data_IF_418565916534
#
_entry.id   IF_418565916534
#
_cell.length_a   1.000
_cell.length_b   1.000
_cell.length_c   1.000
_cell.angle_alpha   90.00
_cell.angle_beta   90.00
_cell.angle_gamma   90.00
#
_symmetry.space_group_name_H-M   'P 1'
#
loop_
_entity.id
_entity.type
_entity.pdbx_description
1 polymer ?
#
# COMPACT_ATOMS: atom_id res chain seq x y z
N UNK A 1 0.39 -21.79 -9.30
CA UNK A 1 0.84 -20.58 -10.70
C UNK A 1 1.90 -19.61 -9.32
N UNK A 2 2.70 -18.85 -9.71
CA UNK A 2 3.76 -17.90 -8.97
C UNK A 2 2.62 -16.91 -8.13
N UNK A 3 2.56 -16.53 -7.19
CA UNK A 3 2.04 -15.06 -6.88
C UNK A 3 2.82 -13.85 -7.68
N UNK A 4 1.70 -12.82 -7.84
CA UNK A 4 2.46 -11.65 -8.25
C UNK A 4 2.94 -10.43 -7.51
N UNK A 5 4.15 -9.99 -7.95
CA UNK A 5 4.67 -8.88 -6.92
C UNK A 5 4.62 -7.55 -7.61
N UNK A 6 3.88 -7.17 -7.23
CA UNK A 6 3.73 -5.58 -7.35
C UNK A 6 4.35 -4.44 -6.50
N UNK A 7 4.96 -3.94 -7.59
CA UNK A 7 6.21 -2.71 -6.68
C UNK A 7 5.95 -1.14 -7.31
N UNK A 8 6.20 -0.41 -6.43
CA UNK A 8 5.73 1.02 -6.60
C UNK A 8 6.13 1.97 -5.41
N UNK A 9 5.65 3.14 -5.32
CA UNK A 9 5.57 4.10 -4.23
C UNK A 9 5.01 4.40 -3.88
N UNK A 10 5.26 5.32 -2.81
CA UNK A 10 3.92 6.40 -1.92
C UNK A 10 3.86 7.52 -2.38
N UNK A 11 2.72 7.40 -3.53
CA UNK A 11 2.95 8.37 -4.17
C UNK A 11 3.67 8.35 -5.60
N UNK A 12 3.06 9.53 -6.83
CA UNK A 12 4.05 9.94 -7.93
C UNK A 12 3.84 10.95 -8.66
N UNK A 13 3.11 12.02 -8.16
CA UNK A 13 2.79 13.24 -8.21
C UNK A 13 3.93 14.78 -8.01
N UNK A 14 5.68 14.24 -7.96
CA UNK A 14 6.20 15.15 -7.31
C UNK A 14 7.39 14.96 -8.44
N UNK A 15 7.18 16.43 -8.83
CA UNK A 15 7.87 16.90 -10.28
C UNK A 15 9.59 17.00 -9.82
N UNK A 16 9.50 16.80 -8.50
CA UNK A 16 10.91 16.84 -8.12
C UNK A 16 12.05 15.80 -8.52
N UNK A 17 11.12 15.00 -9.29
CA UNK A 17 11.77 13.29 -9.58
C UNK A 17 12.25 13.11 -11.12
N UNK A 18 12.21 14.76 -11.74
CA UNK A 18 12.44 14.57 -13.21
C UNK A 18 13.96 15.60 -12.57
N UNK A 19 15.54 15.28 -13.47
CA UNK A 19 14.90 14.04 -15.12
C UNK A 19 15.48 12.70 -14.11
N UNK A 20 15.68 12.17 -13.01
CA UNK A 20 15.87 10.77 -12.35
C UNK A 20 14.83 9.44 -12.70
N UNK A 21 13.77 9.78 -12.42
CA UNK A 21 12.59 8.97 -12.63
C UNK A 21 11.51 9.72 -14.18
N UNK A 22 11.07 10.88 -14.24
CA UNK A 22 10.19 11.36 -15.22
C UNK A 22 11.11 12.41 -16.11
N UNK A 23 10.67 12.59 -17.52
CA UNK A 23 11.63 12.80 -18.14
C UNK A 23 11.75 14.52 -17.70
N UNK A 24 12.46 15.39 -18.37
CA UNK A 24 12.84 16.77 -18.09
C UNK A 24 11.26 17.32 -19.12
N UNK A 25 10.98 18.23 -18.29
CA UNK A 25 9.31 19.28 -19.42
C UNK A 25 8.24 18.65 -19.35
N UNK A 26 8.22 16.93 -18.52
CA UNK A 26 6.81 15.97 -18.46
C UNK A 26 6.15 17.53 -18.19
N UNK A 27 4.89 17.23 -18.28
CA UNK A 27 3.67 17.95 -17.86
C UNK A 27 2.89 16.98 -16.63
N UNK A 28 2.21 17.74 -15.80
CA UNK A 28 1.60 16.93 -14.73
C UNK A 28 0.81 16.05 -15.36
N UNK A 29 -0.20 16.19 -15.91
CA UNK A 29 -1.24 15.48 -17.04
C UNK A 29 -0.91 14.10 -17.29
N UNK A 30 0.72 13.86 -17.78
CA UNK A 30 1.49 12.86 -18.06
C UNK A 30 2.36 12.00 -16.98
N UNK A 31 2.26 12.45 -15.77
CA UNK A 31 3.01 12.06 -14.82
C UNK A 31 2.33 10.49 -14.59
N UNK A 32 1.41 10.20 -13.96
CA UNK A 32 0.97 8.78 -14.06
C UNK A 32 1.11 7.92 -15.00
N UNK A 33 0.67 8.45 -16.26
CA UNK A 33 1.10 7.20 -17.55
C UNK A 33 2.05 7.09 -17.50
N UNK A 34 3.17 7.96 -17.80
CA UNK A 34 4.71 8.07 -17.67
C UNK A 34 4.97 6.57 -16.13
N UNK A 35 4.64 6.75 -15.24
CA UNK A 35 4.86 6.30 -13.90
C UNK A 35 4.34 4.71 -14.02
N UNK A 36 3.18 4.76 -14.58
CA UNK A 36 2.67 3.19 -14.72
C UNK A 36 3.39 2.21 -15.71
N UNK A 37 3.95 3.37 -16.93
CA UNK A 37 4.50 2.42 -17.57
C UNK A 37 6.13 2.33 -17.51
N UNK A 38 6.80 2.24 -16.27
CA UNK A 38 7.74 1.71 -15.36
C UNK A 38 7.14 0.94 -14.02
N UNK A 39 5.80 1.00 -13.24
CA UNK A 39 5.74 0.60 -12.27
C UNK A 39 4.49 0.06 -11.76
N UNK A 40 4.23 -1.01 -11.37
CA UNK A 40 3.01 -2.07 -11.22
C UNK A 40 2.01 -1.28 -10.61
N UNK A 41 2.14 -0.54 -9.70
CA UNK A 41 1.38 0.06 -8.61
C UNK A 41 1.82 1.33 -7.94
N UNK A 42 0.37 1.71 -7.43
CA UNK A 42 0.93 3.35 -7.03
C UNK A 42 0.07 2.95 -5.64
N UNK A 43 0.70 3.17 -4.25
CA UNK A 43 -0.13 3.62 -2.63
C UNK A 43 -0.43 5.40 -3.42
N UNK A 44 -1.62 5.47 -3.29
CA UNK A 44 -2.01 6.86 -3.21
C UNK A 44 -2.24 7.06 -1.53
N UNK A 45 -1.42 8.59 -1.54
CA UNK A 45 -1.54 8.91 -0.15
C UNK A 45 -2.04 10.52 0.15
N UNK A 46 -2.88 11.02 -0.94
CA UNK A 46 -3.35 12.56 -1.31
C UNK A 46 -4.86 12.04 -0.68
N UNK A 47 -5.07 10.61 -0.98
CA UNK A 47 -6.48 10.36 -0.46
C UNK A 47 -6.62 10.40 1.51
N UNK A 48 -5.27 10.59 2.18
CA UNK A 48 -5.32 10.57 3.36
C UNK A 48 -5.93 11.65 3.86
N UNK A 49 -5.75 12.69 3.21
CA UNK A 49 -6.22 14.31 3.09
C UNK A 49 -7.78 14.71 2.88
N UNK A 50 -8.01 14.18 1.98
CA UNK A 50 -9.70 14.43 1.17
C UNK A 50 -9.63 12.95 0.74
N UNK A 51 -10.94 12.63 0.61
CA UNK A 51 -11.81 11.38 -0.34
C UNK A 51 -11.36 11.93 -2.12
N UNK A 52 -11.16 10.81 -2.44
CA UNK A 52 -10.81 11.22 -4.49
C UNK A 52 -12.49 11.28 -5.10
N UNK A 53 -12.47 12.07 -5.51
CA UNK A 53 -13.85 12.68 -6.47
C UNK A 53 -13.93 11.42 -7.55
N UNK A 54 -15.12 11.27 -7.97
CA UNK A 54 -15.36 10.27 -8.83
C UNK A 54 -14.70 10.43 -10.03
N UNK A 55 -14.47 12.12 -10.31
CA UNK A 55 -13.49 12.28 -11.74
C UNK A 55 -12.19 12.01 -11.46
N UNK A 56 -12.04 12.08 -10.40
CA UNK A 56 -10.33 11.75 -10.26
C UNK A 56 -10.02 10.57 -10.59
N UNK A 57 -10.76 9.31 -9.66
CA UNK A 57 -10.42 8.38 -9.96
C UNK A 57 -10.74 7.77 -12.02
N UNK A 58 -11.76 8.69 -12.03
CA UNK A 58 -11.57 8.18 -13.49
C UNK A 58 -10.67 8.57 -14.30
N UNK A 59 -10.13 9.66 -14.07
CA UNK A 59 -8.22 10.33 -14.86
C UNK A 59 -7.50 9.38 -14.28
N UNK A 60 -7.79 8.89 -13.27
CA UNK A 60 -6.43 7.63 -12.62
C UNK A 60 -6.55 6.62 -13.18
N UNK A 61 -7.68 5.93 -13.81
CA UNK A 61 -8.37 4.67 -14.32
C UNK A 61 -7.81 4.61 -15.85
N UNK A 62 -7.93 5.95 -16.42
CA UNK A 62 -7.58 6.20 -17.58
C UNK A 62 -6.48 6.36 -18.05
N UNK A 63 -5.52 7.17 -16.93
CA UNK A 63 -3.75 7.27 -17.13
C UNK A 63 -3.49 5.96 -16.58
N UNK A 64 -3.66 5.02 -16.35
CA UNK A 64 -2.89 3.52 -16.68
C UNK A 64 -3.08 2.15 -16.80
N UNK A 65 -3.05 1.67 -17.07
CA UNK A 65 -3.17 -0.08 -18.23
C UNK A 65 -3.81 -1.15 -16.84
N UNK A 66 -4.91 -1.47 -17.40
CA UNK A 66 -5.60 -2.54 -16.58
C UNK A 66 -5.43 -3.45 -15.81
N UNK A 67 -3.80 -3.78 -16.12
CA UNK A 67 -3.04 -4.54 -15.22
C UNK A 67 -2.40 -3.53 -13.81
N UNK A 68 -2.63 -2.49 -13.74
CA UNK A 68 -2.27 -1.23 -12.61
C UNK A 68 -3.02 -1.37 -11.25
N UNK A 69 -2.47 -1.96 -9.95
CA UNK A 69 -3.02 -1.19 -8.78
C UNK A 69 -2.80 -0.19 -8.35
N UNK A 70 -4.22 0.28 -7.81
CA UNK A 70 -4.14 1.16 -6.76
C UNK A 70 -4.54 0.49 -5.23
N UNK A 71 -3.10 0.86 -4.48
CA UNK A 71 -3.18 0.90 -2.96
C UNK A 71 -3.72 2.16 -2.65
N UNK A 72 -4.90 2.37 -2.06
CA UNK A 72 -5.49 3.59 -1.24
C UNK A 72 -5.60 3.71 0.07
N UNK A 73 -4.28 5.13 0.54
CA UNK A 73 -4.81 5.16 2.14
C UNK A 73 -5.85 5.46 2.51
N UNK A 74 -6.59 4.94 3.28
CA UNK A 74 -8.21 5.62 4.40
C UNK A 74 -7.94 6.79 4.57
N UNK A 75 -8.70 7.88 4.15
CA UNK A 75 -9.01 9.13 4.84
C UNK A 75 -8.74 9.78 6.50
N UNK A 76 -7.90 10.34 6.50
CA UNK A 76 -7.56 10.12 8.05
C UNK A 76 -8.81 10.44 9.26
N UNK A 77 -9.96 11.54 8.82
CA UNK A 77 -11.22 11.89 10.06
C UNK A 77 -11.60 10.49 9.64
N UNK A 78 -11.79 9.46 8.67
CA UNK A 78 -13.06 8.48 8.53
C UNK A 78 -12.19 7.46 9.08
N UNK A 79 -10.84 7.20 9.04
CA UNK A 79 -10.39 5.98 9.37
C UNK A 79 -10.29 6.26 11.41
N UNK A 80 -10.10 7.60 11.98
CA UNK A 80 -10.54 7.83 13.26
C UNK A 80 -12.01 7.35 13.49
N UNK A 81 -12.99 7.72 12.74
CA UNK A 81 -14.31 7.65 13.21
C UNK A 81 -14.50 5.90 12.86
N UNK A 82 -14.34 4.95 12.14
CA UNK A 82 -14.67 3.97 11.78
C UNK A 82 -14.12 2.80 13.03
N UNK A 83 -12.86 3.36 13.24
CA UNK A 83 -11.93 2.65 14.29
C UNK A 83 -12.70 2.98 15.98
N UNK A 84 -12.84 4.28 16.18
CA UNK A 84 -12.73 4.77 17.36
C UNK A 84 -14.24 5.80 17.74
N UNK A 85 -15.13 5.78 16.77
CA UNK A 85 -16.55 6.20 17.15
C UNK A 85 -17.48 5.42 16.51
N UNK A 86 -17.73 4.95 15.76
CA UNK A 86 -18.93 4.21 14.84
C UNK A 86 -18.55 3.83 13.76
N UNK A 87 -17.95 2.38 13.56
CA UNK A 87 -17.58 1.95 12.37
C UNK A 87 -18.55 1.92 11.57
N UNK A 88 -20.16 0.89 11.76
CA UNK A 88 -21.03 0.94 11.31
C UNK A 88 -21.40 1.94 10.18
N UNK A 89 -21.77 3.79 10.83
CA UNK A 89 -21.71 4.69 10.25
C UNK A 89 -20.99 5.29 9.10
N UNK A 90 -19.44 5.38 9.75
CA UNK A 90 -18.09 5.74 9.31
C UNK A 90 -17.99 4.42 8.07
N UNK A 91 -17.65 3.63 8.07
CA UNK A 91 -17.13 2.52 7.58
C UNK A 91 -17.61 2.52 5.82
N UNK A 92 -18.96 2.73 5.93
CA UNK A 92 -19.64 2.96 4.22
C UNK A 92 -18.63 4.35 3.65
N UNK A 93 -18.96 4.87 4.24
CA UNK A 93 -18.34 6.48 3.82
C UNK A 93 -17.04 6.70 3.29
N UNK A 94 -16.20 5.87 4.29
CA UNK A 94 -15.10 5.67 3.78
C UNK A 94 -14.61 5.11 3.03
N UNK A 95 -15.41 3.79 2.18
CA UNK A 95 -15.29 2.76 1.23
C UNK A 95 -15.96 2.84 0.01
N UNK A 96 -17.16 3.25 0.46
CA UNK A 96 -17.95 4.15 -1.23
C UNK A 96 -17.56 4.87 -2.20
N UNK A 97 -16.86 5.54 -1.89
CA UNK A 97 -15.90 6.13 -3.08
C UNK A 97 -15.18 5.43 -3.47
N UNK A 98 -14.53 4.33 -3.03
CA UNK A 98 -13.40 3.64 -3.36
C UNK A 98 -13.81 2.40 -4.37
N UNK A 99 -15.19 1.96 -4.07
CA UNK A 99 -15.45 1.05 -5.20
C UNK A 99 -15.65 1.66 -6.69
N UNK A 100 -15.37 2.78 -6.82
CA UNK A 100 -15.06 3.30 -8.16
C UNK A 100 -13.72 2.76 -9.01
N UNK A 101 -12.88 2.81 -8.18
CA UNK A 101 -11.63 1.60 -8.74
C UNK A 101 -12.27 0.06 -9.56
N UNK A 102 -13.00 -0.21 -9.14
CA UNK A 102 -13.56 -1.65 -9.68
C UNK A 102 -12.04 -2.94 -8.78
N UNK A 103 -11.71 -3.59 -9.93
CA UNK A 103 -10.87 -4.45 -10.26
C UNK A 103 -9.23 -3.53 -10.23
N UNK A 104 -9.49 -2.42 -10.23
CA UNK A 104 -8.21 -1.74 -10.01
C UNK A 104 -7.71 -1.40 -8.58
N UNK A 105 -8.93 -1.38 -7.37
CA UNK A 105 -8.28 -1.41 -6.25
C UNK A 105 -7.75 -2.36 -5.97
N UNK A 106 -5.99 -2.39 -5.33
CA UNK A 106 -5.59 -3.52 -4.89
C UNK A 106 -6.09 -3.73 -3.57
N UNK A 107 -6.09 -2.33 -2.67
CA UNK A 107 -6.03 -2.93 -1.63
C UNK A 107 -6.56 -1.08 -0.97
N UNK A 108 -7.56 -1.14 0.17
CA UNK A 108 -7.28 0.02 1.36
C UNK A 108 -6.21 0.32 2.27
N UNK A 109 -5.32 0.74 2.47
CA UNK A 109 -4.41 1.02 3.28
C UNK A 109 -4.99 1.55 4.28
N UNK A 110 -5.36 1.02 5.62
CA UNK A 110 -6.17 1.41 6.85
C UNK A 110 -4.75 1.98 7.88
N UNK A 111 -4.40 2.66 8.28
CA UNK A 111 -3.75 3.38 9.18
C UNK A 111 -4.45 3.62 10.27
N UNK A 112 -4.04 2.67 11.31
CA UNK A 112 -4.73 2.97 13.29
C UNK A 112 -4.04 4.08 13.40
N UNK A 113 -5.11 5.43 13.81
CA UNK A 113 -4.74 6.55 14.09
C UNK A 113 -3.66 6.52 15.42
N UNK A 114 -2.39 7.57 15.36
CA UNK A 114 -1.25 7.40 16.54
C UNK A 114 -2.02 7.34 17.50
N UNK A 115 -0.67 6.95 18.48
CA UNK A 115 -1.44 7.12 20.13
C UNK A 115 -2.39 6.02 20.22
N UNK A 116 -3.29 5.30 19.34
CA UNK A 116 -4.16 4.14 19.51
C UNK A 116 -4.15 2.70 20.04
N UNK A 117 -3.87 3.04 21.30
CA UNK A 117 -3.32 1.08 21.89
C UNK A 117 -4.55 0.38 21.51
N UNK A 118 -4.19 -0.89 21.12
CA UNK A 118 -4.69 -2.27 21.35
C UNK A 118 -6.49 -2.07 22.38
N UNK A 119 -7.63 -2.10 21.57
CA UNK A 119 -8.60 -2.74 21.93
C UNK A 119 -9.51 -3.65 20.71
N UNK A 120 -9.41 -5.21 21.43
CA UNK A 120 -10.23 -6.14 20.76
C UNK A 120 -11.43 -5.99 20.30
N UNK A 121 -12.09 -5.00 20.92
CA UNK A 121 -13.70 -5.03 21.30
C UNK A 121 -13.64 -4.28 19.47
N UNK A 122 -13.09 -2.96 20.04
CA UNK A 122 -13.07 -1.78 18.68
C UNK A 122 -12.72 -2.83 17.67
N UNK A 123 -11.34 -3.73 17.25
CA UNK A 123 -11.02 -4.06 16.06
C UNK A 123 -12.05 -4.67 15.65
N UNK A 124 -12.90 -5.86 16.10
CA UNK A 124 -14.10 -6.94 15.92
C UNK A 124 -14.92 -5.95 15.57
N UNK A 125 -15.00 -4.51 15.91
CA UNK A 125 -16.43 -4.01 15.31
C UNK A 125 -16.58 -3.50 14.32
N UNK A 126 -14.94 -2.80 13.93
CA UNK A 126 -14.40 -2.03 12.79
C UNK A 126 -14.15 -3.61 11.69
N UNK A 127 -14.05 -4.36 12.05
CA UNK A 127 -13.71 -5.39 11.02
C UNK A 127 -14.83 -6.71 10.47
N UNK A 128 -15.79 -6.42 11.55
CA UNK A 128 -17.17 -7.10 11.20
C UNK A 128 -18.01 -5.54 10.55
N UNK A 129 -18.24 -4.28 10.40
CA UNK A 129 -18.23 -3.49 9.53
C UNK A 129 -17.70 -3.23 8.08
N UNK A 130 -16.56 -3.96 7.97
CA UNK A 130 -16.02 -3.63 7.01
C UNK A 130 -16.18 -4.90 5.31
N UNK A 131 -16.55 -3.89 4.29
CA UNK A 131 -17.02 -4.73 3.80
C UNK A 131 -16.35 -5.85 2.85
N UNK A 132 -16.99 -6.97 3.05
CA UNK A 132 -15.97 -8.34 2.64
C UNK A 132 -15.68 -8.49 0.64
N UNK A 133 -16.12 -7.61 0.21
CA UNK A 133 -15.63 -7.37 -1.36
C UNK A 133 -14.55 -6.47 -1.57
N UNK A 134 -14.33 -5.55 -0.42
CA UNK A 134 -13.16 -4.72 -0.48
C UNK A 134 -11.68 -4.69 0.10
N UNK A 135 -10.88 -5.04 -0.31
CA UNK A 135 -9.56 -5.50 0.23
C UNK A 135 -9.26 -4.87 1.29
N UNK A 136 -8.40 -4.99 2.44
CA UNK A 136 -8.01 -4.59 3.72
C UNK A 136 -6.74 -4.67 3.99
N UNK A 137 -6.16 -3.90 4.15
CA UNK A 137 -4.51 -3.50 5.02
C UNK A 137 -4.41 -2.79 5.97
N UNK A 138 -4.10 -3.42 7.23
CA UNK A 138 -4.28 -2.32 8.26
C UNK A 138 -2.96 -2.28 8.55
N UNK A 139 -2.38 -1.08 9.17
CA UNK A 139 -0.76 -0.64 9.32
C UNK A 139 -1.47 0.23 11.00
N UNK A 140 -0.67 -0.77 11.72
CA UNK A 140 -0.59 -0.15 13.26
C UNK A 140 0.64 -0.18 13.55
N UNK A 141 1.22 1.36 14.83
CA UNK A 141 2.00 1.79 15.02
C UNK A 141 2.37 1.78 16.46
N UNK A 142 1.31 1.26 17.55
CA UNK A 142 1.59 1.55 18.74
C UNK A 142 1.55 -0.57 18.69
N UNK A 143 3.05 -1.03 19.39
CA UNK A 143 3.61 -2.32 19.54
C UNK A 143 1.97 -2.99 20.17
N UNK A 144 1.36 -2.84 21.12
CA UNK A 144 0.56 -3.52 21.50
C UNK A 144 -0.57 -4.08 20.42
N UNK A 145 -0.35 -3.79 19.01
CA UNK A 145 -1.23 -4.34 18.14
C UNK A 145 -0.40 -5.66 17.62
N UNK A 146 0.91 -5.71 17.60
CA UNK A 146 1.46 -6.51 16.72
C UNK A 146 1.66 -8.20 17.97
N UNK A 147 0.48 -8.22 17.95
CA UNK A 147 0.60 -9.81 19.02
C UNK A 147 -0.48 -11.06 18.11
N UNK A 148 -0.29 -12.28 18.31
CA UNK A 148 -0.66 -13.12 17.73
C UNK A 148 -2.40 -13.29 17.71
N UNK A 149 -3.34 -12.67 18.39
CA UNK A 149 -4.70 -12.68 18.56
C UNK A 149 -5.22 -11.62 17.57
N UNK A 150 -4.62 -10.67 17.25
CA UNK A 150 -4.98 -9.04 16.59
C UNK A 150 -4.58 -10.06 14.90
N UNK A 151 -3.28 -10.76 15.30
CA UNK A 151 -3.07 -11.39 13.25
C UNK A 151 -4.48 -12.43 13.17
N UNK A 152 -4.27 -12.99 14.02
CA UNK A 152 -5.55 -14.10 13.93
C UNK A 152 -7.04 -13.42 13.49
N UNK A 153 -7.42 -12.34 14.39
CA UNK A 153 -8.66 -11.54 14.28
C UNK A 153 -8.64 -10.93 12.67
N UNK A 154 -7.20 -10.08 11.94
CA UNK A 154 -7.05 -9.88 10.83
C UNK A 154 -7.20 -11.03 9.50
N UNK A 155 -6.59 -12.45 9.90
CA UNK A 155 -6.65 -13.78 8.77
C UNK A 155 -8.64 -13.79 9.22
N UNK A 156 -8.74 -13.66 10.15
CA UNK A 156 -10.09 -14.69 9.75
C UNK A 156 -11.43 -13.41 9.26
N UNK A 157 -11.02 -11.91 9.41
CA UNK A 157 -11.27 -11.38 8.48
C UNK A 157 -11.46 -10.90 6.86
N UNK A 158 -10.04 -11.71 6.59
CA UNK A 158 -9.29 -11.43 5.03
C UNK A 158 -8.78 -10.42 4.74
N UNK A 159 -8.26 -10.01 6.24
CA UNK A 159 -7.48 -8.41 5.79
C UNK A 159 -6.11 -9.17 6.34
N UNK A 160 -5.04 -7.74 5.42
CA UNK A 160 -3.51 -8.27 5.18
C UNK A 160 -2.87 -7.39 6.36
N UNK A 161 -2.02 -7.82 6.65
CA UNK A 161 -1.24 -6.83 8.17
C UNK A 161 -0.05 -6.15 6.83
N UNK A 162 0.04 -4.55 7.08
CA UNK A 162 1.22 -4.05 6.96
C UNK A 162 2.41 -4.21 7.33
N UNK A 163 3.74 -4.70 7.07
CA UNK A 163 4.84 -4.73 7.65
C UNK A 163 5.57 -3.72 6.45
N UNK A 164 6.15 -2.56 7.92
CA UNK A 164 6.59 -1.32 7.77
C UNK A 164 8.01 -1.55 8.33
N UNK A 165 9.07 -1.51 7.19
CA UNK A 165 10.42 -0.91 7.57
C UNK A 165 10.88 0.46 8.01
N UNK A 166 10.93 1.21 9.14
CA UNK A 166 11.33 2.23 9.51
C UNK A 166 12.61 2.45 9.52
N UNK A 167 13.04 3.97 9.64
CA UNK A 167 14.91 4.13 9.67
C UNK A 167 15.67 3.89 10.61
N UNK A 168 14.87 4.21 11.96
CA UNK A 168 15.22 3.94 13.11
C UNK A 168 15.12 2.73 13.42
N UNK A 169 14.40 1.62 13.05
CA UNK A 169 14.01 0.28 13.56
C UNK A 169 15.34 -0.36 13.12
N UNK A 170 16.04 -1.11 13.77
CA UNK A 170 17.28 -1.92 14.39
C UNK A 170 17.28 -3.24 13.32
N UNK A 171 16.04 -3.77 13.00
CA UNK A 171 15.82 -4.86 12.46
C UNK A 171 14.58 -4.43 11.63
N UNK A 172 14.91 -5.11 10.34
CA UNK A 172 13.59 -5.49 9.30
C UNK A 172 12.37 -5.81 10.08
N UNK A 173 10.99 -5.27 9.59
CA UNK A 173 10.15 -6.04 10.38
C UNK A 173 9.57 -7.45 10.03
N UNK A 174 8.99 -8.30 10.62
CA UNK A 174 8.91 -9.79 10.22
C UNK A 174 7.51 -9.58 9.40
N UNK A 175 8.06 -10.53 8.11
CA UNK A 175 6.63 -10.64 7.20
C UNK A 175 5.53 -11.51 7.49
N UNK A 176 4.26 -11.26 8.26
CA UNK A 176 3.27 -12.40 8.52
C UNK A 176 2.13 -12.34 7.28
N UNK A 177 1.79 -13.38 7.49
CA UNK A 177 0.54 -13.74 6.13
C UNK A 177 -0.59 -13.95 7.38
N UNK A 178 -1.72 -12.57 6.82
CA UNK A 178 -2.69 -12.33 7.82
C UNK A 178 -3.66 -12.39 6.52
N UNK A 179 -3.88 -12.14 5.68
CA UNK A 179 -4.74 -11.98 4.19
C UNK A 179 -4.37 -12.29 3.07
N UNK A 180 -4.96 -12.07 2.24
CA UNK A 180 -5.32 -12.66 0.55
C UNK A 180 -3.75 -12.42 -0.35
N UNK A 181 -3.11 -11.64 0.36
CA UNK A 181 -1.54 -10.66 -0.08
C UNK A 181 -0.62 -10.04 1.00
N UNK A 182 0.58 -10.15 0.66
CA UNK A 182 1.43 -9.76 1.64
C UNK A 182 1.27 -7.98 1.28
N UNK A 183 1.59 -7.20 2.24
CA UNK A 183 1.70 -5.45 1.87
C UNK A 183 2.91 -5.27 2.59
N UNK A 184 3.70 -4.51 1.77
CA UNK A 184 5.27 -4.34 2.70
C UNK A 184 5.27 -2.53 2.30
N UNK A 185 6.04 -1.97 3.70
CA UNK A 185 6.04 -0.50 3.26
C UNK A 185 7.83 -0.11 3.77
N UNK A 186 8.58 0.03 2.46
CA UNK A 186 10.25 0.25 2.69
C UNK A 186 9.99 1.61 2.85
N UNK A 187 10.25 2.25 4.05
CA UNK A 187 10.33 3.73 3.89
C UNK A 187 11.94 4.32 4.74
N UNK A 188 12.69 3.10 4.76
CA UNK A 188 14.28 3.98 4.96
C UNK A 188 14.64 4.79 3.84
N UNK A 189 15.27 5.71 3.78
CA UNK A 189 15.78 6.86 2.93
C UNK A 189 16.73 6.22 2.16
N UNK A 190 17.13 4.75 2.33
CA UNK A 190 17.85 4.07 0.99
C UNK A 190 18.38 3.13 1.83
N UNK A 191 18.70 2.03 0.32
CA UNK A 191 18.44 0.96 0.67
C UNK A 191 19.71 0.16 -0.24
N UNK A 192 21.34 -0.46 0.12
CA UNK A 192 21.89 -0.88 -0.52
C UNK A 192 21.43 -2.07 -1.79
N UNK A 193 21.73 -2.21 -2.54
CA UNK A 193 22.04 -3.86 -3.21
C UNK A 193 21.57 -4.74 -2.19
N UNK A 194 22.21 -4.89 -1.47
CA UNK A 194 22.33 -6.45 -0.93
C UNK A 194 21.15 -6.39 -0.17
N UNK A 195 20.79 -5.16 0.50
CA UNK A 195 19.50 -5.33 1.58
C UNK A 195 17.92 -5.16 0.68
N UNK A 196 18.04 -4.65 -0.44
CA UNK A 196 17.23 -5.22 -1.47
C UNK A 196 17.07 -6.19 -1.96
N UNK A 197 18.40 -7.30 -2.22
CA UNK A 197 18.52 -8.58 -2.18
C UNK A 197 17.79 -9.33 -1.24
N UNK A 198 18.19 -8.80 -0.04
CA UNK A 198 17.90 -9.56 1.18
C UNK A 198 16.28 -9.74 1.33
N UNK A 199 15.46 -8.26 0.86
CA UNK A 199 14.22 -8.28 0.91
C UNK A 199 13.16 -8.60 -0.06
N UNK A 200 13.93 -9.28 -1.28
CA UNK A 200 13.48 -10.27 -2.09
C UNK A 200 13.37 -11.66 -2.22
N UNK A 201 14.20 -11.83 -0.98
CA UNK A 201 14.85 -13.36 -1.18
C UNK A 201 13.70 -13.42 0.57
N UNK A 202 13.52 -12.96 1.25
CA UNK A 202 12.32 -12.68 2.04
C UNK A 202 10.92 -13.13 1.48
N UNK A 203 10.88 -12.07 0.48
CA UNK A 203 9.68 -12.16 -0.10
C UNK A 203 9.15 -13.87 -1.13
N UNK A 204 10.47 -14.60 -1.74
CA UNK A 204 10.22 -15.45 -2.61
C UNK A 204 9.32 -16.51 -1.88
N UNK A 205 9.63 -17.19 -0.89
CA UNK A 205 8.92 -18.37 -0.59
C UNK A 205 7.10 -17.79 -0.61
N UNK A 206 6.57 -16.45 0.04
CA UNK A 206 5.51 -16.58 -0.02
C UNK A 206 5.04 -16.07 -1.75
N UNK A 207 5.63 -15.82 -2.67
CA UNK A 207 5.73 -15.90 -3.59
C UNK A 207 5.49 -16.70 -4.82
N UNK A 208 6.49 -18.08 -4.49
CA UNK A 208 6.03 -19.44 -5.07
C UNK A 208 5.14 -20.14 -4.42
N UNK A 209 4.33 -20.08 -3.44
CA UNK A 209 3.11 -20.43 -2.66
C UNK A 209 2.34 -19.68 -3.01
N UNK A 210 2.46 -18.58 -4.00
CA UNK A 210 0.86 -18.46 -4.89
C UNK A 210 0.57 -17.09 -4.40
N UNK A 211 1.16 -16.41 -2.96
CA UNK A 211 0.93 -15.53 -2.30
C UNK A 211 1.31 -13.89 -2.79
N UNK A 212 0.80 -13.36 -3.62
CA UNK A 212 0.45 -11.90 -3.97
C UNK A 212 0.90 -11.29 -3.34
N UNK A 213 1.96 -10.04 -3.73
CA UNK A 213 2.53 -8.92 -2.82
C UNK A 213 2.77 -7.71 -3.17
N UNK A 214 2.56 -6.35 -2.35
CA UNK A 214 2.74 -5.17 -2.55
C UNK A 214 3.82 -4.75 -1.69
N UNK A 215 4.62 -3.97 -2.72
CA UNK A 215 5.79 -3.69 -2.10
C UNK A 215 5.97 -1.88 -2.66
N UNK A 216 5.95 -0.93 -1.38
CA UNK A 216 6.38 0.38 -1.57
C UNK A 216 7.07 1.12 -1.04
N UNK A 217 7.67 1.64 -1.67
CA UNK A 217 9.19 2.75 -1.41
C UNK A 217 8.93 3.78 -1.22
N UNK A 218 9.09 4.47 0.29
CA UNK A 218 8.51 5.62 0.64
C UNK A 218 9.06 6.85 -0.47
N UNK A 219 8.27 7.84 -0.71
CA UNK A 219 8.52 9.05 -1.71
C UNK A 219 9.45 10.00 -0.87
N UNK A 220 10.62 9.83 -1.42
CA UNK A 220 11.44 11.93 -1.57
C UNK A 220 10.96 12.65 -2.50
N UNK A 221 11.60 13.95 -2.40
CA UNK A 221 11.96 14.81 -3.14
C UNK A 221 12.55 14.95 -4.39
N UNK A 222 13.55 13.95 -4.92
CA UNK A 222 14.74 13.75 -5.51
C UNK A 222 14.22 12.66 -6.20
N UNK A 223 13.36 11.38 -6.05
CA UNK A 223 13.25 10.40 -7.16
C UNK A 223 13.78 9.43 -6.63
N UNK A 224 14.30 9.18 -5.49
CA UNK A 224 15.17 7.97 -5.11
C UNK A 224 14.30 6.66 -4.66
N UNK A 225 13.34 6.78 -4.33
CA UNK A 225 12.58 5.83 -3.71
C UNK A 225 11.81 5.59 -5.36
N UNK A 226 11.55 6.35 -6.38
CA UNK A 226 11.38 5.10 -7.54
C UNK A 226 12.09 4.13 -8.15
N UNK A 227 13.80 5.28 -8.07
CA UNK A 227 14.51 4.07 -8.58
C UNK A 227 14.69 2.98 -7.72
N UNK A 228 14.25 3.46 -5.92
CA UNK A 228 14.61 1.79 -4.93
C UNK A 228 13.50 0.91 -6.01
N UNK A 229 12.24 1.18 -6.26
CA UNK A 229 11.80 0.72 -6.43
C UNK A 229 11.57 0.15 -8.15
N UNK A 230 12.49 0.25 -8.79
CA UNK A 230 12.69 -0.07 -10.23
C UNK A 230 14.04 -1.10 -9.93
N UNK A 231 14.83 -1.09 -9.04
CA UNK A 231 16.09 -1.84 -8.63
C UNK A 231 15.33 -3.13 -8.16
N UNK A 232 14.21 -2.65 -7.19
CA UNK A 232 14.09 -3.89 -6.72
C UNK A 232 13.18 -4.82 -7.63
N UNK A 233 12.55 -4.36 -8.11
CA UNK A 233 11.78 -4.96 -9.45
C UNK A 233 12.68 -5.61 -10.14
N UNK A 234 14.13 -5.15 -10.82
CA UNK A 234 15.15 -5.98 -11.61
C UNK A 234 15.34 -6.80 -10.60
N UNK A 235 15.63 -7.07 -9.63
CA UNK A 235 16.33 -7.61 -8.25
C UNK A 235 15.15 -8.64 -8.10
N UNK A 236 14.03 -8.66 -8.14
CA UNK A 236 12.86 -9.46 -7.72
C UNK A 236 12.40 -10.58 -9.18
N UNK A 237 13.08 -10.40 -10.71
CA UNK A 237 12.88 -10.63 -11.77
C UNK A 237 11.33 -10.05 -12.58
N UNK A 238 11.16 -8.74 -11.86
CA UNK A 238 9.90 -8.31 -12.48
C UNK A 238 10.21 -7.42 -13.96
N UNK A 239 9.73 -8.02 -15.07
CA UNK A 239 9.60 -6.94 -16.14
C UNK A 239 9.11 -6.07 -16.00
N UNK A 240 10.07 -4.93 -16.40
CA UNK A 240 8.86 -3.92 -16.64
C UNK A 240 7.91 -3.85 -17.05
N UNK A 241 6.77 -3.07 -16.50
CA UNK A 241 5.47 -2.57 -16.94
C UNK A 241 4.73 -3.78 -17.76
N UNK A 242 4.13 -4.81 -17.01
CA UNK A 242 3.83 -5.95 -17.83
C UNK A 242 2.56 -6.36 -16.64
#
# INVERSE_FOLDING_TARGET
MAGILRVGTSGFAYPGWSPRFYPEGIRAAALLNHYASRLAACELNNTYYQQPTAAKVDAWLAATPPSFRFAVKAQRGGSYRSLLVDPVASVPWLTDPLRRFGDRLGTVLFRVPDGTVRSDERLAAFLAAWPRDLPLTMEFQDPSWHVDEVFAALAAAGASICATDLPDDPEPPAIRRSGPFLYLRLRRHDYSPAELTAWADRLQPFLADGLDAFVFFRHDEVGRGAELALEFGGIAGIAAGR
#
